data_IF_248574154463
#
_entry.id   IF_248574154463
#
_cell.length_a   1.000
_cell.length_b   1.000
_cell.length_c   1.000
_cell.angle_alpha   90.00
_cell.angle_beta   90.00
_cell.angle_gamma   90.00
#
_symmetry.space_group_name_H-M   'P 1'
#
loop_
_entity.id
_entity.type
_entity.pdbx_description
1 polymer ?
#
# COMPACT_ATOMS: atom_id res chain seq x y z
N UNK A 1 16.47 12.38 3.94
CA UNK A 1 14.92 11.71 4.22
C UNK A 1 14.83 10.65 4.71
N UNK A 2 13.61 10.57 5.93
CA UNK A 2 12.98 9.05 6.33
C UNK A 2 12.07 9.23 5.53
N UNK A 3 11.13 8.03 6.14
CA UNK A 3 10.22 8.12 5.32
C UNK A 3 9.32 6.50 6.27
N UNK A 4 8.17 6.87 6.71
CA UNK A 4 7.33 5.38 7.22
C UNK A 4 6.25 5.28 6.93
N UNK A 5 6.26 4.10 6.14
CA UNK A 5 4.61 3.95 6.06
C UNK A 5 3.77 3.49 6.89
N UNK A 6 2.42 3.79 6.77
CA UNK A 6 1.50 3.67 7.57
C UNK A 6 0.57 1.67 7.89
N UNK A 7 0.54 1.56 9.11
CA UNK A 7 0.01 0.12 9.10
C UNK A 7 -1.75 0.60 9.29
N UNK A 8 -2.30 -0.29 7.84
CA UNK A 8 -3.51 -0.72 8.09
C UNK A 8 -4.26 -1.33 8.75
N UNK A 9 -5.38 -1.67 9.39
CA UNK A 9 -5.80 -2.74 9.95
C UNK A 9 -7.34 -2.57 9.36
N UNK A 10 -7.19 -4.16 8.81
CA UNK A 10 -8.89 -3.89 8.45
C UNK A 10 -10.27 -4.24 9.23
N UNK A 11 -10.47 -3.51 9.99
CA UNK A 11 -11.58 -4.13 10.55
C UNK A 11 -13.15 -4.54 9.91
N UNK A 12 -13.53 -5.70 10.12
CA UNK A 12 -14.67 -6.39 9.24
C UNK A 12 -14.88 -7.61 8.83
N UNK A 13 -15.77 -8.07 8.05
CA UNK A 13 -15.97 -9.27 7.36
C UNK A 13 -14.61 -9.28 6.81
N UNK A 14 -13.80 -8.65 6.30
CA UNK A 14 -12.92 -8.96 5.52
C UNK A 14 -11.77 -9.55 6.48
N UNK A 15 -11.36 -9.64 7.64
CA UNK A 15 -10.81 -9.81 8.83
C UNK A 15 -10.93 -11.80 8.86
N UNK A 16 -12.15 -11.95 8.50
CA UNK A 16 -12.77 -13.77 8.46
C UNK A 16 -12.83 -13.98 7.67
N UNK A 17 -11.64 -14.42 6.84
CA UNK A 17 -11.07 -14.99 5.64
C UNK A 17 -11.58 -16.35 5.89
N UNK A 18 -12.80 -16.87 5.28
CA UNK A 18 -13.19 -18.44 5.11
C UNK A 18 -13.10 -18.02 4.09
N UNK A 19 -11.64 -18.82 3.61
CA UNK A 19 -10.91 -19.30 2.29
C UNK A 19 -12.33 -20.24 1.21
N UNK A 20 -12.84 -21.60 1.95
CA UNK A 20 -13.45 -22.17 1.54
C UNK A 20 -14.99 -21.61 1.23
N UNK A 21 -15.20 -20.72 1.93
CA UNK A 21 -16.98 -19.86 1.87
C UNK A 21 -17.56 -21.06 2.62
N UNK A 22 -19.00 -20.53 3.27
CA UNK A 22 -20.05 -21.25 3.27
C UNK A 22 -21.55 -20.73 3.18
N UNK A 23 -22.41 -21.87 3.15
CA UNK A 23 -23.59 -21.52 2.49
C UNK A 23 -24.20 -21.09 3.65
N UNK A 24 -24.49 -19.76 3.71
CA UNK A 24 -25.54 -19.46 5.06
C UNK A 24 -27.01 -19.43 4.67
N UNK A 25 -28.17 -19.75 5.28
CA UNK A 25 -29.32 -19.84 4.98
C UNK A 25 -29.77 -18.38 5.27
N UNK A 26 -30.96 -17.80 4.93
CA UNK A 26 -31.71 -16.84 5.10
C UNK A 26 -32.45 -17.11 5.91
N UNK A 27 -33.01 -16.80 7.18
CA UNK A 27 -33.97 -17.49 7.94
C UNK A 27 -35.45 -17.18 7.68
N UNK A 28 -35.84 -16.17 7.09
CA UNK A 28 -36.79 -15.66 6.67
C UNK A 28 -37.70 -15.95 5.48
N UNK A 29 -36.25 -16.34 4.24
CA UNK A 29 -36.84 -16.79 2.88
C UNK A 29 -36.22 -18.04 2.79
N UNK A 30 -35.77 -18.19 3.17
CA UNK A 30 -35.02 -20.23 2.59
C UNK A 30 -33.81 -19.84 1.91
N UNK A 31 -33.56 -19.41 1.32
CA UNK A 31 -32.40 -18.92 0.39
C UNK A 31 -31.30 -19.08 0.74
N UNK A 32 -30.93 -19.99 0.39
CA UNK A 32 -29.15 -19.80 0.57
C UNK A 32 -27.92 -19.48 -0.17
N UNK A 33 -26.87 -18.73 0.37
CA UNK A 33 -26.52 -17.60 -0.08
C UNK A 33 -24.86 -18.17 -0.22
N UNK A 34 -24.38 -18.15 -1.17
CA UNK A 34 -22.69 -18.56 -0.54
C UNK A 34 -21.95 -17.30 -0.58
N UNK A 35 -21.32 -17.41 0.97
CA UNK A 35 -20.55 -16.24 1.40
C UNK A 35 -18.92 -16.88 1.52
N UNK A 36 -18.39 -16.41 0.19
CA UNK A 36 -16.89 -16.62 -0.21
C UNK A 36 -16.52 -15.04 0.24
N UNK A 37 -15.55 -14.91 0.97
CA UNK A 37 -14.64 -13.34 1.26
C UNK A 37 -13.61 -13.72 0.85
N UNK A 38 -13.16 -12.90 -0.57
CA UNK A 38 -11.59 -12.20 -0.73
C UNK A 38 -10.82 -12.59 0.48
N UNK A 39 -9.99 -13.52 0.68
CA UNK A 39 -9.01 -13.14 1.76
C UNK A 39 -8.09 -12.28 1.74
N UNK A 40 -7.86 -10.69 1.81
CA UNK A 40 -6.99 -9.71 1.67
C UNK A 40 -6.14 -10.29 2.98
N UNK A 41 -4.76 -10.73 2.62
CA UNK A 41 -3.48 -10.80 3.65
C UNK A 41 -3.08 -9.98 4.22
N UNK A 42 -3.43 -9.08 5.19
CA UNK A 42 -2.73 -8.10 5.73
C UNK A 42 -1.86 -8.64 6.40
N UNK A 43 -0.27 -8.23 6.06
CA UNK A 43 0.74 -8.52 6.37
C UNK A 43 1.24 -7.13 7.18
N UNK A 44 1.32 -7.45 8.84
CA UNK A 44 1.09 -6.09 9.76
C UNK A 44 2.65 -5.50 9.61
N UNK A 45 3.15 -5.63 8.22
CA UNK A 45 4.55 -5.39 8.03
C UNK A 45 4.74 -3.54 7.39
N UNK A 46 5.68 -3.06 8.35
CA UNK A 46 5.92 -1.78 8.33
C UNK A 46 6.67 -1.38 7.62
N UNK A 47 6.46 -0.78 6.94
CA UNK A 47 7.44 0.27 5.50
C UNK A 47 8.80 1.22 5.66
N UNK A 48 9.62 0.77 5.76
CA UNK A 48 10.58 2.64 6.40
C UNK A 48 11.74 2.33 5.37
N UNK A 49 11.59 3.50 4.35
CA UNK A 49 12.92 3.92 3.68
C UNK A 49 13.28 5.65 4.31
N UNK A 50 15.00 4.98 3.59
CA UNK A 50 15.76 6.48 4.14
C UNK A 50 16.65 6.98 2.48
N UNK A 51 16.92 8.19 2.79
CA UNK A 51 17.44 8.90 1.16
C UNK A 51 18.25 9.95 1.49
N UNK A 52 18.76 10.27 0.32
CA UNK A 52 19.32 11.77 0.12
C UNK A 52 18.47 12.45 -1.27
N UNK A 53 17.96 13.72 -0.81
CA UNK A 53 17.26 14.54 -1.73
C UNK A 53 18.32 15.60 -2.00
N UNK A 54 18.19 15.49 -3.40
CA UNK A 54 19.21 17.03 -4.31
C UNK A 54 18.16 18.11 -4.92
N UNK A 55 17.61 18.90 -4.23
CA UNK A 55 17.07 20.13 -4.74
C UNK A 55 18.45 21.54 -5.46
N UNK A 56 18.07 21.07 -6.72
CA UNK A 56 18.83 22.98 -7.23
C UNK A 56 17.89 23.40 -8.01
N UNK A 57 18.02 24.55 -8.26
CA UNK A 57 17.32 25.65 -9.06
C UNK A 57 18.05 25.54 -11.10
N UNK A 58 17.73 24.68 -11.18
CA UNK A 58 17.90 24.90 -12.87
C UNK A 58 17.50 26.28 -13.27
N UNK A 59 18.55 27.03 -14.06
CA UNK A 59 17.75 27.84 -15.18
C UNK A 59 16.60 27.57 -15.90
N UNK A 60 16.67 26.48 -15.88
CA UNK A 60 14.85 25.90 -16.20
C UNK A 60 13.44 25.23 -15.33
N UNK A 61 14.49 25.88 -14.25
CA UNK A 61 13.15 26.06 -13.40
C UNK A 61 13.88 25.10 -11.88
N UNK A 62 12.95 25.08 -10.73
CA UNK A 62 13.17 23.88 -9.59
C UNK A 62 13.43 22.85 -10.14
N UNK A 63 14.45 21.62 -10.07
CA UNK A 63 14.36 19.92 -9.90
C UNK A 63 14.79 19.49 -8.52
N UNK A 64 14.24 18.41 -8.63
CA UNK A 64 14.25 17.64 -7.51
C UNK A 64 14.61 16.35 -7.47
N UNK A 65 16.06 15.74 -6.96
CA UNK A 65 16.31 14.21 -7.38
C UNK A 65 16.14 13.40 -6.19
N UNK A 66 14.78 12.91 -5.75
CA UNK A 66 15.07 11.68 -4.61
C UNK A 66 15.54 10.17 -5.00
N UNK A 67 17.14 10.07 -3.75
CA UNK A 67 17.31 9.09 -4.10
C UNK A 67 16.78 7.73 -3.24
N UNK A 68 16.28 6.97 -3.07
CA UNK A 68 16.06 6.19 -1.71
C UNK A 68 16.31 4.90 -1.57
N UNK A 69 16.66 4.03 -0.36
CA UNK A 69 16.44 2.53 -0.42
C UNK A 69 16.01 2.50 0.70
N UNK A 70 14.95 1.36 0.56
CA UNK A 70 13.41 0.92 1.30
C UNK A 70 14.43 0.14 2.69
N UNK A 71 14.67 0.27 3.68
CA UNK A 71 15.14 -1.26 4.68
C UNK A 71 14.13 -1.84 5.11
N UNK A 72 12.99 -1.73 5.39
CA UNK A 72 11.89 -3.00 5.58
C UNK A 72 10.90 -2.85 4.16
N UNK A 73 11.08 -3.74 3.18
CA UNK A 73 10.07 -4.31 2.24
C UNK A 73 9.53 -5.40 2.13
N UNK A 74 7.93 -5.32 1.50
CA UNK A 74 7.67 -6.86 1.36
C UNK A 74 7.82 -7.53 0.09
N UNK A 75 7.87 -8.80 -0.42
CA UNK A 75 8.20 -9.93 -1.48
C UNK A 75 7.55 -9.07 -2.21
N UNK A 76 6.41 -8.59 -2.27
CA UNK A 76 5.32 -7.72 -3.03
C UNK A 76 5.50 -6.69 -3.64
N UNK A 77 6.50 -5.71 -2.88
CA UNK A 77 6.10 -4.22 -3.16
C UNK A 77 7.45 -3.93 -4.12
N UNK A 78 7.58 -3.34 -5.25
CA UNK A 78 8.65 -2.69 -6.02
C UNK A 78 9.17 -1.17 -5.14
N UNK A 79 10.74 -1.81 -5.46
CA UNK A 79 11.33 -0.56 -5.07
C UNK A 79 11.63 0.11 -5.84
N UNK A 80 11.46 1.67 -5.75
CA UNK A 80 11.56 2.67 -6.36
C UNK A 80 12.83 3.37 -6.11
N UNK A 81 14.39 3.08 -6.65
CA UNK A 81 15.66 4.14 -6.08
C UNK A 81 15.70 5.16 -6.69
N UNK A 82 15.02 6.19 -7.68
CA UNK A 82 15.45 7.11 -7.72
C UNK A 82 14.02 7.89 -8.33
N UNK A 83 13.66 9.05 -8.14
CA UNK A 83 12.13 9.53 -8.23
C UNK A 83 13.13 11.19 -8.91
N UNK A 84 12.66 12.19 -9.89
CA UNK A 84 12.64 13.00 -10.52
C UNK A 84 11.38 13.87 -10.25
N UNK A 85 11.49 15.07 -9.95
CA UNK A 85 10.29 16.09 -9.99
C UNK A 85 10.38 16.99 -10.30
N UNK A 86 9.61 17.71 -11.43
CA UNK A 86 9.36 19.15 -11.84
C UNK A 86 8.78 19.95 -11.66
N UNK A 87 8.52 21.57 -11.19
CA UNK A 87 7.48 22.63 -11.07
C UNK A 87 7.41 23.05 -12.06
N UNK A 88 6.13 23.26 -12.76
CA UNK A 88 6.16 24.35 -14.12
C UNK A 88 5.01 24.78 -13.75
N UNK A 89 5.33 26.01 -13.56
CA UNK A 89 4.12 27.03 -12.99
C UNK A 89 3.89 27.97 -14.63
N UNK A 90 2.52 27.75 -15.36
CA UNK A 90 2.36 28.22 -16.04
C UNK A 90 1.47 29.45 -15.91
#
# INVERSE_FOLDING_TARGET
FNDFGTLGFLRGVNRDCDPTGRFVTNPITGQQVFSGGTCIQDNLAPRASAGVSINWNSPFGPVSIDIGYPYIQESYDRVQAITFRTITNF
#
